data_IF_115395562350
#
_entry.id   IF_115395562350
#
_cell.length_a   1.000
_cell.length_b   1.000
_cell.length_c   1.000
_cell.angle_alpha   90.00
_cell.angle_beta   90.00
_cell.angle_gamma   90.00
#
_symmetry.space_group_name_H-M   'P 1'
#
loop_
_entity.id
_entity.type
_entity.pdbx_description
1 polymer ?
#
# COMPACT_ATOMS: atom_id res chain seq x y z
N UNK A 1 19.81 -61.07 -43.05
CA UNK A 1 20.76 -60.33 -41.55
C UNK A 1 19.88 -58.84 -41.58
N UNK A 2 19.10 -58.69 -40.22
CA UNK A 2 19.10 -57.42 -39.86
C UNK A 2 18.62 -55.90 -40.65
N UNK A 3 17.54 -55.83 -40.47
CA UNK A 3 16.68 -54.55 -40.87
C UNK A 3 16.00 -53.68 -39.60
N UNK A 4 17.09 -53.05 -38.80
CA UNK A 4 16.17 -52.08 -37.19
C UNK A 4 15.92 -50.96 -38.17
N UNK A 5 14.86 -50.75 -38.61
CA UNK A 5 13.57 -49.39 -38.66
C UNK A 5 14.05 -48.74 -37.69
N UNK A 6 14.60 -47.53 -37.40
CA UNK A 6 15.09 -46.27 -36.74
C UNK A 6 13.65 -45.50 -36.49
N UNK A 7 12.64 -45.98 -35.75
CA UNK A 7 11.19 -45.26 -35.38
C UNK A 7 11.84 -43.32 -35.09
N UNK A 8 11.32 -42.92 -36.03
CA UNK A 8 11.78 -41.46 -35.54
C UNK A 8 11.26 -40.83 -34.48
N UNK A 9 12.25 -40.15 -33.66
CA UNK A 9 12.22 -39.19 -32.13
C UNK A 9 10.36 -39.16 -32.32
N UNK A 10 9.52 -38.43 -32.99
CA UNK A 10 8.10 -37.71 -32.86
C UNK A 10 7.18 -39.14 -32.92
N UNK A 11 7.42 -40.67 -33.51
CA UNK A 11 6.60 -41.86 -33.29
C UNK A 11 7.11 -42.09 -32.23
N UNK A 12 8.28 -41.90 -31.37
CA UNK A 12 7.91 -42.83 -30.12
C UNK A 12 7.91 -42.00 -28.75
N UNK A 13 7.71 -40.12 -29.08
CA UNK A 13 7.06 -39.27 -28.42
C UNK A 13 6.02 -38.99 -28.09
N UNK A 14 5.24 -39.93 -29.47
CA UNK A 14 3.69 -39.86 -29.45
C UNK A 14 3.38 -41.33 -28.90
N UNK A 15 3.90 -42.06 -29.19
CA UNK A 15 3.94 -43.56 -28.17
C UNK A 15 4.03 -43.08 -26.73
N UNK A 16 4.95 -42.76 -26.06
CA UNK A 16 4.48 -42.54 -24.99
C UNK A 16 3.54 -41.33 -24.53
N UNK A 17 3.05 -40.72 -25.12
CA UNK A 17 1.82 -39.71 -24.57
C UNK A 17 0.75 -40.65 -24.92
N UNK A 18 0.26 -41.15 -25.64
CA UNK A 18 -0.39 -41.93 -25.99
C UNK A 18 -0.71 -43.03 -25.52
N UNK A 19 0.52 -43.77 -24.70
CA UNK A 19 0.61 -44.50 -23.57
C UNK A 19 0.20 -44.38 -22.34
N UNK A 20 0.70 -43.08 -21.53
CA UNK A 20 -0.23 -42.66 -20.44
C UNK A 20 -1.53 -42.12 -20.54
N UNK A 21 -1.83 -41.80 -21.81
CA UNK A 21 -3.22 -41.32 -21.86
C UNK A 21 -3.96 -42.57 -21.43
N UNK A 22 -3.41 -43.09 -22.57
CA UNK A 22 -4.26 -44.88 -22.18
C UNK A 22 -4.61 -45.18 -21.15
N UNK A 23 -3.63 -45.47 -20.00
CA UNK A 23 -3.76 -45.93 -18.83
C UNK A 23 -4.27 -45.03 -18.10
N UNK A 24 -4.49 -43.69 -18.24
CA UNK A 24 -5.48 -42.80 -17.44
C UNK A 24 -6.85 -42.94 -17.87
N UNK A 25 -7.23 -43.44 -18.96
CA UNK A 25 -8.65 -43.22 -19.71
C UNK A 25 -9.06 -44.63 -18.92
N UNK A 26 -8.26 -45.82 -18.65
CA UNK A 26 -8.57 -47.03 -18.66
C UNK A 26 -8.98 -47.20 -17.08
N UNK A 27 -9.03 -45.99 -15.96
CA UNK A 27 -9.41 -46.01 -14.48
C UNK A 27 -10.07 -44.86 -14.76
N UNK A 28 -10.45 -44.17 -15.46
CA UNK A 28 -11.07 -42.66 -15.31
C UNK A 28 -11.86 -42.41 -14.37
N UNK A 29 -13.05 -43.80 -14.46
CA UNK A 29 -13.66 -43.75 -13.49
C UNK A 29 -13.73 -44.64 -12.04
N UNK A 30 -12.50 -44.41 -12.12
CA UNK A 30 -11.94 -45.52 -10.58
C UNK A 30 -10.82 -44.27 -9.96
N UNK A 31 -11.27 -43.77 -8.91
CA UNK A 31 -10.55 -42.72 -8.24
C UNK A 31 -9.07 -43.46 -7.56
N UNK A 32 -8.99 -44.67 -7.04
CA UNK A 32 -8.39 -45.16 -6.09
C UNK A 32 -6.88 -45.38 -7.08
N UNK A 33 -7.45 -45.64 -7.74
CA UNK A 33 -6.47 -46.23 -9.18
C UNK A 33 -5.71 -44.60 -9.88
N UNK A 34 -6.79 -43.63 -10.38
CA UNK A 34 -6.78 -42.55 -11.11
C UNK A 34 -5.31 -41.79 -10.78
N UNK A 35 -5.79 -41.58 -8.87
CA UNK A 35 -4.83 -40.44 -8.15
C UNK A 35 -3.42 -40.78 -8.13
N UNK A 36 -3.06 -42.55 -7.69
CA UNK A 36 -1.46 -42.32 -8.02
C UNK A 36 -1.08 -42.56 -9.39
N UNK A 37 -1.76 -42.63 -10.45
CA UNK A 37 -1.52 -42.96 -11.82
C UNK A 37 -0.84 -41.17 -12.33
N UNK A 38 -2.14 -40.51 -11.56
CA UNK A 38 -1.44 -38.86 -12.18
C UNK A 38 -0.52 -38.53 -10.76
N UNK A 39 -0.52 -38.58 -9.94
CA UNK A 39 0.41 -38.31 -8.83
C UNK A 39 1.92 -38.68 -9.67
N UNK A 40 1.97 -40.03 -10.18
CA UNK A 40 3.54 -40.25 -10.84
C UNK A 40 3.72 -39.95 -12.14
N UNK A 41 2.80 -39.24 -13.41
CA UNK A 41 2.82 -39.06 -14.17
C UNK A 41 2.26 -38.07 -14.78
N UNK A 42 1.49 -37.30 -14.16
CA UNK A 42 1.16 -35.65 -14.45
C UNK A 42 2.11 -34.74 -15.26
N UNK A 43 3.00 -34.35 -14.14
CA UNK A 43 4.00 -33.32 -14.27
C UNK A 43 4.76 -33.78 -15.50
N UNK A 44 5.55 -35.02 -15.73
CA UNK A 44 6.13 -35.10 -16.70
C UNK A 44 5.41 -35.55 -18.41
N UNK A 45 3.56 -35.70 -18.39
CA UNK A 45 2.69 -35.43 -19.12
C UNK A 45 2.95 -34.20 -19.61
N UNK A 46 2.58 -33.14 -19.02
CA UNK A 46 2.38 -31.68 -19.13
C UNK A 46 3.83 -30.55 -19.85
N UNK A 47 4.93 -31.75 -19.36
CA UNK A 47 6.28 -31.24 -20.06
C UNK A 47 6.14 -31.64 -21.36
N UNK A 48 5.36 -32.51 -21.85
CA UNK A 48 5.97 -32.50 -23.06
C UNK A 48 4.71 -31.80 -24.03
N UNK A 49 4.29 -31.00 -23.08
CA UNK A 49 3.81 -29.56 -24.14
C UNK A 49 4.97 -28.86 -24.74
N UNK A 50 6.03 -28.74 -24.09
CA UNK A 50 7.20 -28.36 -25.14
C UNK A 50 7.74 -28.93 -26.25
N UNK A 51 7.36 -29.89 -26.47
CA UNK A 51 8.33 -30.94 -27.22
C UNK A 51 8.47 -30.23 -28.17
N UNK A 52 9.34 -29.82 -29.79
CA UNK A 52 10.11 -29.68 -30.17
C UNK A 52 8.63 -30.24 -31.44
N UNK A 53 8.72 -31.45 -31.29
CA UNK A 53 6.89 -31.85 -32.08
C UNK A 53 5.87 -31.26 -32.21
N UNK A 54 5.06 -30.76 -33.19
CA UNK A 54 4.17 -30.01 -33.09
C UNK A 54 3.04 -30.96 -32.64
N UNK A 55 2.66 -32.01 -33.21
CA UNK A 55 1.88 -33.20 -32.90
C UNK A 55 1.67 -33.93 -31.64
N UNK A 56 2.85 -33.65 -31.25
CA UNK A 56 2.63 -34.08 -29.33
C UNK A 56 2.62 -32.89 -28.25
N UNK A 57 2.77 -31.49 -28.92
CA UNK A 57 2.68 -30.41 -28.09
C UNK A 57 0.81 -30.60 -27.99
N UNK A 58 0.11 -30.30 -29.64
CA UNK A 58 -1.03 -30.39 -29.44
C UNK A 58 -2.21 -31.51 -28.70
N UNK A 59 -1.57 -32.75 -28.99
CA UNK A 59 -2.20 -33.75 -28.22
C UNK A 59 -2.15 -33.45 -26.90
N UNK A 60 -1.02 -33.56 -25.89
CA UNK A 60 -0.84 -32.99 -24.53
C UNK A 60 -1.24 -32.36 -24.63
N UNK A 61 -1.75 -31.27 -24.91
CA UNK A 61 -2.67 -29.91 -24.49
C UNK A 61 -4.22 -30.61 -24.56
N UNK A 62 -4.71 -30.95 -25.70
CA UNK A 62 -6.10 -31.20 -25.66
C UNK A 62 -6.01 -32.78 -24.34
N UNK A 63 -4.91 -33.06 -24.20
CA UNK A 63 -5.57 -34.10 -23.17
C UNK A 63 -5.76 -33.61 -21.94
N UNK A 64 -4.96 -32.42 -21.69
CA UNK A 64 -4.53 -31.73 -20.38
C UNK A 64 -5.66 -31.18 -20.10
N UNK A 65 -6.74 -30.49 -21.26
CA UNK A 65 -7.75 -30.34 -21.10
C UNK A 65 -9.10 -31.21 -20.93
N UNK A 66 -9.00 -32.13 -21.63
CA UNK A 66 -9.75 -33.45 -21.00
C UNK A 66 -9.45 -33.73 -19.67
N UNK A 67 -8.53 -34.27 -19.21
CA UNK A 67 -8.40 -34.34 -17.64
C UNK A 67 -9.26 -33.82 -16.67
N UNK A 68 -9.46 -32.35 -17.04
CA UNK A 68 -9.83 -31.83 -16.24
C UNK A 68 -11.51 -32.15 -16.00
N UNK A 69 -11.98 -32.77 -16.42
CA UNK A 69 -13.40 -33.59 -16.51
C UNK A 69 -13.09 -34.78 -15.98
N UNK A 70 -11.98 -36.06 -15.78
CA UNK A 70 -11.68 -36.73 -15.09
C UNK A 70 -11.70 -36.70 -13.18
N UNK A 71 -10.62 -35.28 -13.21
CA UNK A 71 -10.67 -34.96 -11.66
C UNK A 71 -11.39 -33.94 -10.87
N UNK A 72 -12.82 -33.63 -11.08
CA UNK A 72 -13.79 -33.14 -10.90
C UNK A 72 -13.40 -33.62 -9.43
N UNK A 73 -13.96 -35.56 -9.35
CA UNK A 73 -14.45 -35.30 -7.77
C UNK A 73 -13.49 -35.11 -6.52
N UNK A 74 -13.68 -34.46 -5.44
CA UNK A 74 -13.01 -33.92 -4.70
C UNK A 74 -11.64 -34.59 -4.01
N UNK A 75 -11.90 -36.05 -4.13
CA UNK A 75 -10.94 -37.24 -3.54
C UNK A 75 -9.66 -37.00 -4.51
N UNK A 76 -9.80 -36.48 -5.58
CA UNK A 76 -8.41 -36.55 -6.40
C UNK A 76 -7.60 -35.46 -5.77
N UNK A 77 -6.08 -35.63 -5.55
CA UNK A 77 -5.40 -34.41 -5.00
C UNK A 77 -3.86 -34.32 -5.91
N UNK A 78 -4.03 -33.78 -7.23
CA UNK A 78 -2.96 -33.87 -7.92
C UNK A 78 -1.39 -33.43 -6.90
N UNK A 79 0.05 -33.71 -7.54
CA UNK A 79 1.04 -33.40 -7.18
C UNK A 79 1.42 -32.02 -7.09
N UNK A 80 0.66 -30.77 -6.19
CA UNK A 80 0.81 -29.37 -6.32
C UNK A 80 2.48 -29.45 -6.37
N UNK A 81 2.88 -30.06 -5.01
CA UNK A 81 4.65 -29.48 -5.17
C UNK A 81 5.74 -29.95 -5.91
N UNK A 82 4.63 -30.49 -6.99
CA UNK A 82 5.77 -31.20 -8.21
C UNK A 82 5.28 -30.01 -9.40
N UNK A 83 3.94 -29.89 -9.29
CA UNK A 83 3.56 -28.96 -10.38
C UNK A 83 3.87 -27.73 -10.01
N UNK A 84 4.36 -27.21 -8.89
CA UNK A 84 4.67 -25.86 -8.52
C UNK A 84 6.07 -25.60 -8.87
N UNK A 85 6.78 -26.58 -8.48
CA UNK A 85 8.80 -26.96 -9.15
C UNK A 85 8.79 -26.61 -10.40
N UNK A 86 7.86 -27.22 -11.01
CA UNK A 86 7.70 -27.20 -12.48
C UNK A 86 7.34 -25.76 -13.13
N UNK A 87 6.89 -24.96 -12.50
CA UNK A 87 5.98 -23.94 -12.57
C UNK A 87 7.31 -22.70 -12.78
N UNK A 88 8.00 -22.95 -11.91
CA UNK A 88 8.98 -22.53 -11.57
C UNK A 88 10.16 -22.65 -12.29
N UNK A 89 10.22 -23.64 -12.61
CA UNK A 89 11.63 -23.47 -13.52
C UNK A 89 10.99 -23.87 -15.08
N UNK A 90 9.96 -23.50 -15.20
CA UNK A 90 9.54 -23.40 -16.80
C UNK A 90 9.45 -22.15 -17.58
N UNK A 91 10.20 -22.47 -18.43
CA UNK A 91 10.45 -21.37 -19.46
C UNK A 91 9.31 -20.75 -20.32
N UNK A 92 8.17 -22.04 -20.98
CA UNK A 92 7.63 -21.77 -21.64
C UNK A 92 6.04 -21.65 -21.01
N UNK A 93 5.48 -20.65 -21.64
CA UNK A 93 4.01 -19.98 -21.09
C UNK A 93 2.56 -20.81 -20.82
N UNK A 94 3.16 -21.78 -22.27
CA UNK A 94 1.89 -22.84 -21.99
C UNK A 94 1.80 -23.87 -20.78
N UNK A 95 3.42 -24.39 -20.78
CA UNK A 95 3.72 -25.24 -19.95
C UNK A 95 3.48 -24.87 -18.38
N UNK A 96 3.65 -23.78 -18.00
CA UNK A 96 2.90 -22.69 -17.06
C UNK A 96 1.55 -22.59 -16.41
N UNK A 97 0.81 -22.32 -17.69
CA UNK A 97 -0.15 -22.39 -17.79
C UNK A 97 -1.16 -23.88 -17.34
N UNK A 98 -0.63 -24.92 -17.82
CA UNK A 98 -1.12 -26.19 -17.72
C UNK A 98 -0.64 -26.17 -16.12
N UNK A 99 0.50 -26.04 -16.11
CA UNK A 99 1.02 -26.07 -14.20
C UNK A 99 -0.06 -25.17 -13.12
N UNK A 100 -0.39 -24.16 -13.80
CA UNK A 100 -1.54 -23.43 -13.14
C UNK A 100 -2.61 -23.94 -12.93
N UNK A 101 -3.32 -24.61 -14.15
CA UNK A 101 -4.52 -25.21 -13.66
C UNK A 101 -4.53 -26.08 -13.17
N UNK A 102 -4.12 -27.31 -12.83
CA UNK A 102 -3.43 -28.21 -12.28
C UNK A 102 -3.48 -27.91 -10.51
N UNK A 103 -2.12 -26.75 -10.26
CA UNK A 103 -2.35 -26.38 -8.79
C UNK A 103 -3.61 -25.68 -8.22
N UNK A 104 -4.36 -24.77 -9.20
CA UNK A 104 -5.59 -24.56 -8.65
C UNK A 104 -6.78 -25.29 -8.26
N UNK A 105 -6.71 -25.95 -9.15
CA UNK A 105 -7.51 -27.28 -8.62
C UNK A 105 -7.50 -28.53 -7.38
N UNK A 106 -6.02 -28.38 -7.40
CA UNK A 106 -5.86 -29.32 -6.06
C UNK A 106 -5.12 -28.88 -4.32
N UNK A 107 -4.73 -27.81 -5.21
CA UNK A 107 -4.10 -26.72 -3.82
C UNK A 107 -5.35 -26.56 -2.56
N UNK A 108 -6.47 -26.09 -2.80
CA UNK A 108 -7.50 -26.13 -1.80
C UNK A 108 -8.17 -27.47 -1.03
N UNK A 109 -7.58 -28.93 -1.84
CA UNK A 109 -7.74 -29.65 -0.96
C UNK A 109 -6.46 -30.80 -0.62
N UNK A 110 -5.15 -29.92 -0.57
CA UNK A 110 -4.09 -30.01 0.18
C UNK A 110 -4.32 -29.92 1.75
N UNK A 111 -3.76 -30.63 2.40
CA UNK A 111 -4.01 -30.97 3.84
C UNK A 111 -3.20 -29.70 4.37
N UNK A 112 -3.31 -29.19 5.57
CA UNK A 112 -2.48 -27.93 6.18
C UNK A 112 -0.83 -27.79 5.80
N UNK A 113 -0.42 -29.16 6.39
CA UNK A 113 1.13 -29.69 6.04
C UNK A 113 1.48 -29.87 4.96
N UNK A 114 1.12 -30.14 3.95
CA UNK A 114 1.07 -29.90 2.80
C UNK A 114 1.32 -28.50 2.15
N UNK A 115 -0.14 -27.76 2.55
CA UNK A 115 0.42 -26.14 2.16
C UNK A 115 1.48 -25.61 2.92
N UNK A 116 1.78 -25.50 3.98
CA UNK A 116 3.12 -24.98 4.84
C UNK A 116 3.98 -25.63 3.59
N UNK A 117 4.36 -26.72 3.79
CA UNK A 117 5.53 -27.20 2.06
C UNK A 117 5.56 -26.70 1.44
N UNK A 118 4.58 -25.65 1.10
CA UNK A 118 4.58 -24.94 -0.28
C UNK A 118 5.09 -23.54 0.09
N UNK A 119 5.30 -23.07 1.30
CA UNK A 119 4.98 -21.89 2.09
C UNK A 119 6.49 -20.75 1.38
N UNK A 120 7.84 -21.85 1.62
CA UNK A 120 9.13 -21.24 0.95
C UNK A 120 9.54 -20.82 -0.36
N UNK A 121 8.98 -21.66 -1.14
CA UNK A 121 9.21 -21.83 -2.58
C UNK A 121 7.76 -20.40 -3.21
N UNK A 122 6.74 -20.59 -2.68
CA UNK A 122 5.90 -19.18 -2.92
C UNK A 122 6.09 -18.54 -2.81
N UNK A 123 6.83 -18.29 -1.85
CA UNK A 123 7.53 -16.73 -1.53
C UNK A 123 8.59 -16.00 -1.61
N UNK A 124 9.50 -17.30 -1.99
CA UNK A 124 10.76 -16.55 -2.82
C UNK A 124 10.38 -16.88 -4.54
N UNK A 125 9.54 -17.62 -4.84
CA UNK A 125 9.47 -17.63 -6.47
C UNK A 125 8.55 -16.40 -6.89
N UNK A 126 7.28 -16.34 -6.02
CA UNK A 126 7.01 -15.33 -6.72
C UNK A 126 7.69 -13.31 -6.54
N UNK A 127 8.73 -13.33 -6.24
CA UNK A 127 9.22 -12.79 -6.11
C UNK A 127 10.02 -12.27 -7.16
N UNK A 128 11.03 -13.89 -7.23
CA UNK A 128 11.72 -14.12 -8.64
C UNK A 128 11.29 -13.95 -10.08
N UNK A 129 10.04 -14.24 -9.94
CA UNK A 129 9.54 -14.16 -11.40
C UNK A 129 9.41 -13.13 -12.55
N UNK A 130 9.92 -13.74 -13.57
CA UNK A 130 9.97 -12.65 -14.45
C UNK A 130 8.24 -12.06 -15.33
N UNK A 131 7.61 -12.92 -15.12
CA UNK A 131 5.63 -12.91 -15.73
C UNK A 131 5.47 -12.72 -14.70
N UNK A 132 4.97 -11.18 -14.90
CA UNK A 132 4.13 -10.00 -13.85
C UNK A 132 2.79 -11.55 -13.54
N UNK A 133 2.68 -12.07 -14.71
CA UNK A 133 0.81 -12.62 -14.60
C UNK A 133 1.18 -14.24 -13.60
N UNK A 134 2.63 -14.73 -14.64
CA UNK A 134 2.69 -15.83 -12.99
C UNK A 134 2.94 -15.22 -11.83
N UNK A 135 3.83 -14.43 -11.67
CA UNK A 135 4.06 -13.67 -10.35
C UNK A 135 3.07 -13.61 -9.81
N UNK A 136 2.10 -12.67 -10.08
CA UNK A 136 0.61 -12.61 -9.43
C UNK A 136 -0.37 -13.83 -9.26
N UNK A 137 0.07 -14.58 -10.13
CA UNK A 137 -0.84 -16.27 -9.87
C UNK A 137 -0.46 -16.92 -8.42
N UNK A 138 1.31 -17.19 -8.77
CA UNK A 138 1.93 -17.24 -7.48
C UNK A 138 2.00 -16.53 -5.73
N UNK A 139 1.78 -15.50 -6.49
CA UNK A 139 1.22 -14.51 -4.89
C UNK A 139 -0.20 -14.53 -4.52
N UNK A 140 -0.46 -14.84 -5.47
CA UNK A 140 -2.47 -15.56 -5.10
C UNK A 140 -2.38 -16.50 -4.07
N UNK A 141 -1.65 -17.85 -4.69
CA UNK A 141 -1.49 -19.03 -3.95
C UNK A 141 -0.63 -18.89 -2.97
N UNK A 142 0.16 -17.88 -2.78
CA UNK A 142 0.71 -17.58 -1.11
C UNK A 142 -0.03 -17.53 -0.62
N UNK A 143 -1.17 -16.15 -0.21
CA UNK A 143 -2.26 -15.39 0.28
C UNK A 143 -3.39 -16.24 0.15
N UNK A 144 -3.52 -18.06 -0.22
CA UNK A 144 -4.48 -18.84 -0.30
C UNK A 144 -3.86 -20.14 1.05
N UNK A 145 -2.71 -20.11 1.12
CA UNK A 145 -1.93 -20.90 1.83
C UNK A 145 -2.27 -20.21 3.14
N UNK A 146 -1.58 -18.83 3.30
CA UNK A 146 -1.36 -17.95 4.33
C UNK A 146 -2.39 -18.23 5.66
N UNK A 147 -3.22 -18.51 5.73
CA UNK A 147 -4.08 -18.87 6.65
C UNK A 147 -3.45 -20.01 7.59
N UNK A 148 -2.65 -21.03 6.86
CA UNK A 148 -2.38 -22.46 7.69
C UNK A 148 -1.12 -22.14 7.85
N UNK A 149 -0.21 -20.92 7.27
CA UNK A 149 1.24 -20.97 7.72
C UNK A 149 1.90 -20.60 9.45
N UNK A 150 2.18 -21.75 9.87
CA UNK A 150 3.04 -21.57 11.58
C UNK A 150 4.21 -20.80 11.46
N UNK A 151 4.34 -19.77 11.89
CA UNK A 151 5.67 -18.82 11.92
C UNK A 151 6.30 -19.18 13.35
N UNK A 152 7.32 -19.03 13.39
CA UNK A 152 7.96 -18.99 14.81
C UNK A 152 7.04 -17.86 15.72
N UNK A 153 7.47 -18.23 16.68
CA UNK A 153 6.94 -16.86 18.06
C UNK A 153 7.87 -15.84 17.68
N UNK A 154 7.41 -14.66 17.90
CA UNK A 154 8.53 -13.49 17.26
C UNK A 154 9.54 -13.55 18.74
N UNK A 155 10.80 -12.94 17.62
CA UNK A 155 12.22 -12.65 18.22
C UNK A 155 12.47 -13.86 18.80
N UNK A 156 12.38 -15.24 18.65
CA UNK A 156 13.42 -16.67 18.98
C UNK A 156 14.22 -16.60 18.10
N UNK A 157 15.06 -17.50 18.29
CA UNK A 157 16.11 -17.81 17.23
C UNK A 157 15.81 -18.40 16.04
N UNK A 158 14.65 -19.40 15.96
CA UNK A 158 13.65 -19.75 14.65
C UNK A 158 13.24 -18.44 14.01
N UNK A 159 12.94 -17.73 14.53
CA UNK A 159 12.53 -16.28 13.77
C UNK A 159 13.26 -15.65 13.13
N UNK A 160 14.68 -15.31 14.02
CA UNK A 160 15.41 -14.20 13.47
C UNK A 160 15.98 -15.33 12.19
N UNK A 161 16.47 -16.51 12.60
CA UNK A 161 17.10 -17.81 11.70
C UNK A 161 16.05 -17.70 10.33
N UNK A 162 14.82 -17.38 10.14
CA UNK A 162 13.74 -17.80 9.45
C UNK A 162 14.25 -16.73 8.02
N UNK A 163 14.57 -16.41 7.86
CA UNK A 163 14.66 -15.44 6.55
C UNK A 163 16.07 -16.23 5.43
N UNK A 164 16.89 -16.47 6.29
CA UNK A 164 18.37 -17.25 6.03
C UNK A 164 17.70 -18.41 5.78
N UNK A 165 16.59 -19.02 6.32
CA UNK A 165 16.35 -20.76 6.29
C UNK A 165 15.24 -20.87 5.28
N UNK A 166 14.88 -19.85 4.36
CA UNK A 166 13.74 -19.94 3.32
C UNK A 166 15.04 -19.75 2.21
N UNK A 167 16.07 -18.66 2.98
CA UNK A 167 16.80 -18.24 1.34
C UNK A 167 16.55 -16.69 0.97
N UNK A 168 15.31 -15.93 1.28
CA UNK A 168 15.46 -14.77 0.85
C UNK A 168 16.37 -13.50 0.90
N UNK A 169 16.43 -13.07 -0.80
CA UNK A 169 17.09 -12.13 -0.69
C UNK A 169 17.13 -10.76 -0.11
N UNK A 170 17.77 -9.67 -0.06
CA UNK A 170 17.36 -8.25 -0.17
C UNK A 170 16.35 -7.68 -1.28
N UNK A 171 16.37 -7.80 -2.19
CA UNK A 171 15.35 -7.55 -3.42
C UNK A 171 13.79 -8.80 -3.29
N UNK A 172 14.34 -9.85 -3.10
CA UNK A 172 13.05 -9.96 -2.92
C UNK A 172 11.83 -9.67 -1.77
N UNK A 173 12.63 -9.71 -0.65
CA UNK A 173 11.99 -9.50 0.81
C UNK A 173 11.62 -7.65 -0.10
N UNK A 174 11.96 -6.88 -0.25
CA UNK A 174 11.41 -5.34 -1.03
C UNK A 174 9.96 -5.81 -1.83
N UNK A 175 10.30 -6.76 -2.87
CA UNK A 175 8.72 -7.10 -3.56
C UNK A 175 7.87 -7.90 -2.49
N UNK A 176 8.28 -8.87 -1.77
CA UNK A 176 7.06 -9.31 -1.47
C UNK A 176 6.33 -8.72 -0.23
N UNK A 177 7.38 -7.36 0.54
CA UNK A 177 6.88 -6.66 1.07
C UNK A 177 5.92 -5.43 0.93
N UNK A 178 5.93 -5.29 -0.38
CA UNK A 178 5.57 -4.32 -1.23
C UNK A 178 4.12 -4.69 -1.49
N UNK A 179 3.82 -6.50 -1.75
CA UNK A 179 2.82 -6.64 -2.42
C UNK A 179 2.27 -7.04 -0.74
N UNK A 180 2.38 -7.24 -0.01
CA UNK A 180 2.01 -7.47 1.19
C UNK A 180 1.44 -6.07 1.73
N UNK A 181 1.95 -5.13 1.87
CA UNK A 181 1.54 -3.51 2.17
C UNK A 181 0.43 -3.37 0.76
N UNK A 182 0.72 -3.63 -0.28
CA UNK A 182 -0.87 -3.80 -0.78
C UNK A 182 -1.64 -4.46 -0.85
N UNK A 183 -1.85 -5.59 0.20
CA UNK A 183 -3.21 -6.39 0.28
C UNK A 183 -3.27 -5.49 1.71
N UNK A 184 -2.87 -5.14 2.65
CA UNK A 184 -3.12 -4.15 2.96
C UNK A 184 -3.78 -2.82 3.35
N UNK A 185 -3.41 -2.47 2.38
CA UNK A 185 -4.04 -1.14 1.16
C UNK A 185 -5.49 -1.45 1.19
N UNK A 186 -5.65 -2.60 0.31
CA UNK A 186 -6.50 -2.71 -0.67
C UNK A 186 -7.78 -2.67 0.20
N UNK A 187 -8.89 -2.24 -0.49
CA UNK A 187 -10.38 -2.36 0.17
C UNK A 187 -11.45 -3.20 -0.52
N UNK A 188 -12.19 -3.76 -0.25
CA UNK A 188 -13.22 -4.57 -0.97
C UNK A 188 -14.47 -3.95 -0.66
N UNK A 189 -14.99 -3.67 -2.09
CA UNK A 189 -16.64 -2.74 -1.81
C UNK A 189 -17.59 -3.99 -1.37
N UNK A 190 -18.54 -3.66 -0.93
CA UNK A 190 -19.55 -4.50 -0.80
C UNK A 190 -20.30 -5.32 -1.29
N UNK A 191 -20.61 -6.46 -1.32
CA UNK A 191 -21.59 -6.80 -2.02
C UNK A 191 -20.69 -8.50 -2.83
N UNK A 192 -21.33 -9.29 -2.95
CA UNK A 192 -21.34 -10.83 -3.70
C UNK A 192 -20.52 -10.83 -4.82
N UNK A 193 -20.05 -9.71 -5.78
CA UNK A 193 -19.78 -9.84 -6.93
C UNK A 193 -18.98 -8.36 -6.57
N UNK A 194 -17.69 -8.50 -6.77
CA UNK A 194 -17.14 -7.21 -7.45
C UNK A 194 -16.52 -7.00 -8.85
N UNK A 195 -16.72 -5.79 -9.41
CA UNK A 195 -16.17 -5.98 -11.15
C UNK A 195 -15.04 -4.91 -10.75
N UNK A 196 -14.40 -4.84 -12.29
CA UNK A 196 -12.90 -4.04 -12.30
C UNK A 196 -13.16 -2.94 -11.90
N UNK A 197 -14.51 -1.97 -12.70
CA UNK A 197 -14.81 -0.94 -12.57
C UNK A 197 -15.14 -0.37 -11.02
N UNK A 198 -15.38 -1.68 -10.33
CA UNK A 198 -16.05 -1.11 -9.11
C UNK A 198 -14.95 -1.06 -8.03
N UNK A 199 -13.89 -2.49 -8.42
CA UNK A 199 -12.51 -2.09 -7.64
C UNK A 199 -11.91 -0.84 -7.55
N UNK A 200 -11.40 -0.54 -8.73
CA UNK A 200 -10.81 0.80 -9.68
C UNK A 200 -11.30 1.86 -8.63
N UNK A 201 -12.65 2.12 -9.10
CA UNK A 201 -13.23 3.28 -8.28
C UNK A 201 -13.09 3.35 -6.56
N UNK A 202 -13.02 2.45 -6.01
CA UNK A 202 -13.22 2.32 -4.52
C UNK A 202 -11.63 1.99 -3.87
N UNK A 203 -10.81 2.23 -4.57
CA UNK A 203 -9.07 2.10 -4.07
C UNK A 203 -8.24 3.23 -4.92
N UNK A 204 -7.79 4.31 -4.15
CA UNK A 204 -6.48 5.21 -4.91
C UNK A 204 -5.29 4.36 -4.90
N UNK A 205 -5.19 2.92 -5.46
CA UNK A 205 -3.99 2.54 -5.95
C UNK A 205 -4.01 2.53 -7.41
N UNK A 206 -2.91 2.44 -8.06
CA UNK A 206 -2.88 2.55 -9.43
C UNK A 206 -2.94 0.64 -10.06
N UNK A 207 -3.80 1.48 -11.36
CA UNK A 207 -4.24 0.38 -12.17
C UNK A 207 -3.66 -0.76 -12.00
N UNK A 208 -1.95 -0.87 -12.72
CA UNK A 208 -1.04 -2.07 -12.48
C UNK A 208 -0.92 -2.95 -11.35
N UNK A 209 -1.19 -2.02 -10.40
CA UNK A 209 -1.41 -2.60 -8.49
C UNK A 209 -2.94 -3.23 -8.77
N UNK A 210 -3.95 -3.06 -8.89
CA UNK A 210 -4.91 -3.40 -9.19
C UNK A 210 -4.81 -4.83 -9.75
N UNK A 211 -4.69 -4.60 -10.90
CA UNK A 211 -4.17 -5.38 -12.03
C UNK A 211 -3.41 -7.10 -11.81
N UNK A 212 -2.69 -6.47 -10.80
CA UNK A 212 -1.71 -7.98 -10.40
C UNK A 212 -2.19 -8.48 -9.23
N UNK A 213 -3.38 -7.52 -8.44
CA UNK A 213 -4.20 -8.31 -7.46
C UNK A 213 -5.31 -9.00 -7.79
N UNK A 214 -5.38 -8.58 -8.87
CA UNK A 214 -6.75 -9.22 -9.55
C UNK A 214 -8.03 -9.29 -8.59
N UNK A 215 -8.72 -8.69 -7.71
CA UNK A 215 -9.57 -9.02 -6.76
C UNK A 215 -11.45 -9.42 -7.00
N UNK A 216 -11.08 -8.98 -8.51
CA UNK A 216 -12.35 -9.36 -9.09
C UNK A 216 -12.73 -10.41 -9.81
N UNK A 217 -11.17 -11.04 -10.28
CA UNK A 217 -11.36 -12.61 -11.24
C UNK A 217 -11.81 -13.42 -10.25
N UNK A 218 -12.59 -14.94 -11.11
CA UNK A 218 -13.07 -15.65 -10.53
C UNK A 218 -11.64 -16.65 -10.27
N UNK A 219 -10.68 -16.50 -10.80
CA UNK A 219 -9.90 -17.56 -10.16
C UNK A 219 -8.82 -17.28 -9.47
N UNK A 220 -8.94 -15.29 -8.95
CA UNK A 220 -8.09 -14.81 -7.67
C UNK A 220 -8.58 -14.22 -6.70
N UNK A 221 -10.24 -14.24 -6.74
CA UNK A 221 -10.79 -13.82 -5.36
C UNK A 221 -10.55 -13.81 -4.50
N UNK A 222 -10.58 -15.57 -4.29
CA UNK A 222 -10.74 -16.45 -2.89
C UNK A 222 -10.19 -15.66 -2.10
N UNK A 223 -8.87 -15.14 -1.79
CA UNK A 223 -8.43 -14.55 -0.70
C UNK A 223 -8.89 -13.56 0.01
N UNK A 224 -9.57 -12.68 -1.30
CA UNK A 224 -10.31 -11.30 -0.81
C UNK A 224 -11.60 -11.49 -0.11
N UNK A 225 -12.09 -12.56 -0.41
CA UNK A 225 -13.72 -12.90 -0.24
C UNK A 225 -13.91 -12.87 1.36
N UNK A 226 -12.45 -13.03 2.35
CA UNK A 226 -12.08 -12.56 3.75
C UNK A 226 -11.21 -12.00 3.86
N UNK A 227 -11.13 -11.08 3.24
CA UNK A 227 -10.07 -9.97 2.97
C UNK A 227 -9.67 -8.95 4.65
N UNK A 228 -10.28 -9.24 5.58
CA UNK A 228 -9.93 -9.18 7.06
C UNK A 228 -8.99 -10.55 7.91
N UNK A 229 -9.24 -11.40 7.33
CA UNK A 229 -8.75 -12.63 7.70
C UNK A 229 -7.28 -12.69 6.77
N UNK A 230 -7.39 -12.06 5.65
CA UNK A 230 -6.46 -12.24 5.10
C UNK A 230 -4.88 -11.17 5.44
N UNK A 231 -5.99 -9.99 6.05
CA UNK A 231 -4.71 -8.90 6.40
C UNK A 231 -4.90 -9.23 7.62
N UNK A 232 -5.50 -9.99 8.19
CA UNK A 232 -4.73 -10.25 9.97
C UNK A 232 -3.52 -11.45 9.64
N UNK A 233 -3.14 -12.09 8.82
CA UNK A 233 -2.35 -13.23 8.51
C UNK A 233 -1.18 -12.36 7.46
N UNK A 234 -1.57 -11.59 6.45
CA UNK A 234 -0.83 -10.69 5.89
C UNK A 234 0.45 -10.03 7.27
N UNK A 235 -0.46 -9.10 8.04
CA UNK A 235 0.47 -8.93 9.37
C UNK A 235 1.24 -9.88 10.28
N UNK A 236 1.02 -10.80 10.28
CA UNK A 236 1.73 -11.82 11.19
C UNK A 236 3.00 -12.25 10.60
N UNK A 237 2.79 -12.76 8.82
CA UNK A 237 3.67 -12.60 8.22
C UNK A 237 4.95 -11.31 8.63
N UNK A 238 4.37 -10.30 7.75
CA UNK A 238 5.30 -8.84 8.46
C UNK A 238 5.88 -8.56 9.54
N UNK A 239 5.48 -9.55 10.85
CA UNK A 239 5.77 -9.38 11.80
C UNK A 239 6.93 -10.25 12.53
N UNK A 240 6.62 -11.52 11.28
CA UNK A 240 7.95 -12.06 11.42
C UNK A 240 9.43 -11.65 11.63
N UNK A 241 10.52 -12.48 11.82
CA UNK A 241 11.70 -12.46 11.44
C UNK A 241 12.55 -12.16 10.26
N UNK A 242 11.56 -12.60 8.96
CA UNK A 242 11.80 -12.32 7.48
C UNK A 242 11.97 -10.98 6.50
N UNK A 243 11.75 -9.96 7.43
CA UNK A 243 11.63 -8.90 7.22
C UNK A 243 12.55 -8.12 8.39
N UNK A 244 13.03 -7.20 7.40
CA UNK A 244 14.00 -5.70 8.23
C UNK A 244 12.87 -4.38 8.61
N UNK A 245 13.33 -3.71 9.14
CA UNK A 245 12.20 -2.50 10.05
C UNK A 245 12.21 -1.91 8.72
N UNK A 246 13.05 -1.21 7.53
CA UNK A 246 12.85 -0.74 6.63
C UNK A 246 11.71 -1.29 5.92
N UNK A 247 11.95 -2.69 5.74
CA UNK A 247 11.10 -3.67 4.73
C UNK A 247 9.35 -3.57 5.55
N UNK A 248 9.84 -3.62 7.04
CA UNK A 248 8.22 -3.12 7.16
C UNK A 248 8.05 -2.53 6.92
N UNK A 249 8.49 -0.82 7.38
CA UNK A 249 7.49 0.53 7.77
C UNK A 249 6.48 0.66 6.75
N UNK A 250 6.10 0.47 5.39
CA UNK A 250 5.15 1.33 4.85
C UNK A 250 4.02 -0.04 4.96
N UNK A 251 4.03 -1.00 4.83
CA UNK A 251 2.88 -1.91 5.32
C UNK A 251 2.79 -1.79 6.47
N UNK A 252 3.10 -1.64 7.49
CA UNK A 252 3.27 -1.12 9.23
C UNK A 252 2.06 0.19 9.02
N UNK A 253 2.77 1.29 7.88
CA UNK A 253 2.04 2.58 8.32
C UNK A 253 0.32 2.29 7.71
N UNK A 254 0.75 1.65 6.53
CA UNK A 254 -0.89 1.01 6.10
C UNK A 254 -1.74 0.23 6.78
N UNK A 255 -1.57 -0.85 7.91
CA UNK A 255 -2.14 -1.38 8.26
C UNK A 255 -2.31 -0.48 9.56
N UNK A 256 -1.72 0.22 10.63
CA UNK A 256 -2.33 1.07 11.34
C UNK A 256 -3.37 2.29 11.17
N UNK A 257 -3.08 2.29 9.80
CA UNK A 257 -4.41 3.12 9.24
C UNK A 257 -5.82 3.00 8.95
N UNK A 258 -5.66 1.35 8.90
CA UNK A 258 -7.09 0.38 8.50
C UNK A 258 -8.43 0.58 9.64
N UNK A 259 -9.42 0.82 9.10
CA UNK A 259 -10.30 0.84 10.08
C UNK A 259 -10.97 -0.25 10.96
N UNK A 260 -10.33 -1.63 10.84
CA UNK A 260 -10.05 -3.20 11.41
C UNK A 260 -9.21 -2.87 12.15
N UNK A 261 -9.98 -2.66 13.89
CA UNK A 261 -8.86 -3.05 15.07
C UNK A 261 -7.85 -4.15 14.79
N UNK A 262 -8.33 -5.22 14.32
CA UNK A 262 -7.49 -6.39 13.89
C UNK A 262 -6.53 -6.31 13.25
N UNK A 263 -6.36 -5.26 12.37
CA UNK A 263 -5.16 -5.03 11.16
C UNK A 263 -4.61 -3.50 11.79
N UNK A 264 -5.10 -2.31 12.38
CA UNK A 264 -4.58 -1.44 13.00
C UNK A 264 -3.93 -1.31 14.03
N UNK A 265 -4.57 -2.33 15.00
CA UNK A 265 -3.64 -2.35 16.13
C UNK A 265 -2.27 -2.72 16.39
N UNK A 266 -2.31 -4.42 15.85
CA UNK A 266 -0.95 -4.89 15.11
C UNK A 266 -0.19 -3.57 14.46
N UNK A 267 -0.69 -3.29 13.53
CA UNK A 267 -0.18 -2.46 12.57
C UNK A 267 1.02 -1.24 12.98
N UNK A 268 -0.08 -0.52 14.24
CA UNK A 268 0.51 0.26 15.07
C UNK A 268 1.75 -0.14 16.12
N UNK A 269 1.75 -1.59 16.53
CA UNK A 269 2.17 -1.91 17.28
C UNK A 269 3.59 -2.32 16.69
N UNK A 270 3.69 -2.54 15.93
CA UNK A 270 4.76 -2.36 14.66
C UNK A 270 5.79 -1.48 14.55
N UNK A 271 5.30 -0.60 14.44
CA UNK A 271 5.51 0.84 14.10
C UNK A 271 6.53 1.74 15.27
N UNK A 272 5.55 1.01 16.49
CA UNK A 272 5.98 1.74 17.67
C UNK A 272 7.25 1.14 17.99
N UNK A 273 7.88 -0.38 17.51
CA UNK A 273 9.10 -0.99 17.86
C UNK A 273 10.44 -0.90 16.46
N UNK A 274 9.59 -0.90 15.44
CA UNK A 274 10.71 0.16 14.23
C UNK A 274 11.58 0.53 14.64
N UNK A 275 12.82 0.70 14.00
CA UNK A 275 14.01 1.59 14.30
C UNK A 275 14.08 2.05 12.95
N UNK A 276 13.47 3.07 12.55
CA UNK A 276 13.85 3.25 11.11
C UNK A 276 13.94 5.08 10.98
N UNK A 277 14.94 5.37 10.23
CA UNK A 277 15.88 6.73 10.31
C UNK A 277 14.78 7.38 9.59
N UNK A 278 14.00 7.80 10.38
CA UNK A 278 13.25 9.02 9.73
C UNK A 278 13.47 10.75 9.11
N UNK A 279 15.28 10.68 9.49
CA UNK A 279 16.05 11.90 8.60
C UNK A 279 16.74 11.27 7.12
N UNK A 280 16.18 9.89 7.15
CA UNK A 280 16.83 9.55 5.72
C UNK A 280 15.57 9.97 4.51
N UNK A 281 16.50 10.48 3.84
CA UNK A 281 15.82 11.48 2.26
C UNK A 281 14.98 10.88 1.49
N UNK A 282 15.24 9.25 1.53
CA UNK A 282 14.02 8.82 0.74
C UNK A 282 13.17 8.51 1.38
N UNK A 283 12.87 7.85 2.95
CA UNK A 283 12.11 7.75 3.71
C UNK A 283 10.92 9.04 3.28
N UNK A 284 11.53 10.47 3.66
CA UNK A 284 10.64 11.53 4.07
C UNK A 284 10.11 11.90 2.60
N UNK A 285 10.90 11.46 0.91
CA UNK A 285 10.32 11.76 -0.08
C UNK A 285 9.02 10.22 -0.47
N UNK A 286 9.11 9.32 -0.29
CA UNK A 286 8.60 8.42 0.09
C UNK A 286 7.30 8.22 0.88
N UNK A 287 7.47 9.09 1.90
CA UNK A 287 6.15 9.47 2.82
C UNK A 287 5.28 10.84 2.38
N UNK A 288 6.15 11.81 1.47
CA UNK A 288 5.37 12.52 0.86
C UNK A 288 4.59 12.24 -0.70
N UNK A 289 5.43 11.13 -1.33
CA UNK A 289 4.80 10.58 -2.16
C UNK A 289 3.45 9.82 -1.73
N UNK A 290 3.44 9.40 -0.65
CA UNK A 290 2.19 7.91 -0.55
C UNK A 290 1.49 9.75 0.38
N UNK A 291 1.49 10.66 0.68
CA UNK A 291 0.56 11.57 0.90
C UNK A 291 0.06 12.10 -0.07
N UNK A 292 0.76 12.65 -1.12
CA UNK A 292 0.06 12.86 -2.19
C UNK A 292 -1.32 11.65 -3.33
N UNK A 293 -0.47 10.31 -2.94
CA UNK A 293 -1.84 9.51 -4.06
C UNK A 293 -2.87 9.07 -2.73
N UNK A 294 -2.54 8.66 -1.41
CA UNK A 294 -3.34 8.17 -0.33
C UNK A 294 -4.59 9.01 0.26
N UNK A 295 -5.49 8.25 0.86
CA UNK A 295 -6.86 8.45 1.48
C UNK A 295 -6.79 9.23 2.43
N UNK A 296 -7.52 9.91 3.06
CA UNK A 296 -7.16 10.57 4.32
C UNK A 296 -6.44 10.32 5.69
N UNK A 297 -7.26 9.11 5.66
CA UNK A 297 -6.88 8.16 7.12
C UNK A 297 -5.21 7.73 6.82
N UNK A 298 -4.50 7.44 5.87
CA UNK A 298 -3.11 7.16 5.39
C UNK A 298 -2.28 8.71 5.63
N UNK A 299 -2.90 9.77 5.42
CA UNK A 299 -2.17 11.20 5.07
C UNK A 299 -2.27 11.61 6.26
N UNK A 300 -3.07 11.32 7.46
CA UNK A 300 -3.09 11.40 8.51
C UNK A 300 -1.93 10.61 9.17
N UNK A 301 -1.97 9.60 9.23
CA UNK A 301 -0.75 9.05 9.68
C UNK A 301 0.73 8.78 9.22
N UNK A 302 0.74 9.72 8.10
CA UNK A 302 2.20 10.19 7.34
C UNK A 302 2.77 11.60 8.32
N UNK A 303 1.49 12.91 8.04
CA UNK A 303 1.70 13.94 8.28
C UNK A 303 2.01 13.96 9.94
N UNK A 304 1.70 12.74 11.53
CA UNK A 304 2.13 12.42 12.25
C UNK A 304 3.46 11.51 12.02
N UNK A 305 3.85 11.24 11.17
CA UNK A 305 4.92 10.61 11.13
C UNK A 305 6.02 11.55 10.59
N UNK A 306 5.88 12.52 9.71
CA UNK A 306 6.69 13.84 9.09
C UNK A 306 6.86 14.67 10.54
N UNK A 307 6.36 14.86 11.07
CA UNK A 307 6.38 15.93 12.59
C UNK A 307 7.90 15.22 13.28
N UNK A 308 8.17 14.39 12.96
CA UNK A 308 9.25 13.62 13.47
C UNK A 308 10.61 13.90 12.51
N UNK A 309 10.43 14.33 11.75
CA UNK A 309 11.69 14.23 10.34
C UNK A 309 11.34 15.42 10.17
N UNK A 310 13.24 16.09 11.11
CA UNK A 310 13.73 17.20 10.60
C UNK A 310 13.80 17.51 8.65
N UNK A 311 14.21 16.73 8.16
CA UNK A 311 14.46 16.63 6.90
C UNK A 311 13.08 17.05 6.19
N UNK A 312 12.41 16.43 6.13
CA UNK A 312 11.09 17.15 5.50
C UNK A 312 10.87 18.12 5.75
N UNK A 313 11.34 18.94 6.67
CA UNK A 313 11.46 20.33 6.90
C UNK A 313 11.16 21.41 5.26
N UNK A 314 12.90 20.93 4.89
CA UNK A 314 13.69 21.13 3.61
C UNK A 314 12.90 20.96 2.53
N UNK A 315 11.64 20.36 2.34
CA UNK A 315 11.09 20.03 1.43
C UNK A 315 9.66 20.99 1.08
N UNK A 316 9.81 22.18 0.97
CA UNK A 316 8.99 23.28 0.73
C UNK A 316 8.00 22.83 -0.24
N UNK A 317 8.10 22.46 -1.19
CA UNK A 317 6.97 21.97 -2.51
C UNK A 317 6.41 21.11 -2.00
N UNK A 318 6.49 19.81 -1.18
CA UNK A 318 6.17 18.89 -0.79
C UNK A 318 5.08 19.40 -0.09
N UNK A 319 5.51 20.27 1.48
CA UNK A 319 4.88 20.87 2.24
C UNK A 319 3.41 22.14 1.56
N UNK A 320 3.95 22.62 0.50
CA UNK A 320 2.71 23.26 0.12
C UNK A 320 2.29 22.86 -0.74
N UNK A 321 2.44 21.71 -1.48
CA UNK A 321 1.27 20.92 -2.52
C UNK A 321 0.06 20.18 -1.43
N UNK A 322 0.74 19.18 0.09
CA UNK A 322 -0.17 18.90 0.87
C UNK A 322 -0.86 20.26 1.42
N UNK A 323 -0.62 21.26 1.93
CA UNK A 323 -1.24 22.53 2.45
C UNK A 323 -2.49 22.62 1.63
N UNK A 324 -2.36 22.69 0.24
CA UNK A 324 -3.09 23.23 -0.30
C UNK A 324 -4.04 22.20 -1.03
N UNK A 325 -3.67 21.04 -1.22
CA UNK A 325 -4.52 19.85 -1.44
C UNK A 325 -5.22 19.18 0.03
N UNK A 326 -5.21 19.58 1.36
CA UNK A 326 -5.83 19.15 2.43
C UNK A 326 -6.87 20.20 3.21
N UNK A 327 -6.36 21.61 2.73
CA UNK A 327 -7.12 22.67 2.90
C UNK A 327 -8.04 22.87 2.27
N UNK A 328 -7.72 22.49 0.60
CA UNK A 328 -8.60 23.02 -0.31
C UNK A 328 -9.82 21.77 -0.27
N UNK A 329 -10.02 21.35 0.27
CA UNK A 329 -10.91 20.01 0.79
C UNK A 329 -12.02 20.58 1.24
N UNK A 330 -13.27 21.49 -0.25
CA UNK A 330 -14.23 22.30 0.33
C UNK A 330 -15.34 20.57 1.25
N UNK A 331 -16.58 21.45 1.28
CA UNK A 331 -17.85 20.84 1.83
C UNK A 331 -18.21 19.87 0.64
N UNK A 332 -18.16 20.67 -0.52
CA UNK A 332 -18.88 20.51 -1.79
C UNK A 332 -18.57 20.06 -3.06
N UNK A 333 -17.52 19.58 -3.23
CA UNK A 333 -16.90 19.27 -4.15
C UNK A 333 -15.60 17.94 -4.28
N UNK A 334 -16.10 17.05 -3.93
CA UNK A 334 -15.29 15.55 -4.51
C UNK A 334 -16.53 14.82 -5.25
N UNK A 335 -16.93 14.88 -6.48
CA UNK A 335 -17.74 14.15 -7.50
C UNK A 335 -17.75 12.46 -7.73
N UNK A 336 -16.90 12.06 -6.98
CA UNK A 336 -16.40 10.47 -7.17
C UNK A 336 -15.65 9.90 -6.29
N UNK A 337 -15.48 10.93 -4.96
CA UNK A 337 -15.17 9.97 -4.15
C UNK A 337 -15.35 10.24 -2.76
N UNK A 338 -15.57 9.48 -1.60
CA UNK A 338 -16.19 9.00 -0.44
C UNK A 338 -16.42 10.51 0.38
N UNK A 339 -17.81 10.73 0.18
CA UNK A 339 -17.94 12.03 1.01
C UNK A 339 -17.14 12.00 2.79
N UNK A 340 -16.01 12.94 2.73
CA UNK A 340 -15.21 12.74 4.00
C UNK A 340 -16.03 13.17 4.53
N UNK A 341 -16.26 12.41 5.69
CA UNK A 341 -17.26 12.68 7.23
C UNK A 341 -16.12 14.50 7.93
N UNK A 342 -17.16 15.23 8.54
CA UNK A 342 -16.37 15.85 9.06
C UNK A 342 -15.22 16.13 10.05
N UNK A 343 -15.56 14.96 10.81
CA UNK A 343 -14.39 14.64 11.68
C UNK A 343 -13.52 14.19 11.54
N UNK A 344 -13.12 13.72 10.11
CA UNK A 344 -12.07 12.90 9.80
C UNK A 344 -11.49 14.03 9.01
N UNK A 345 -11.74 14.76 8.46
CA UNK A 345 -11.56 16.88 8.05
C UNK A 345 -10.98 17.12 9.17
N UNK A 346 -11.64 17.21 10.16
CA UNK A 346 -11.29 17.96 11.05
C UNK A 346 -10.00 17.54 11.90
N UNK A 347 -9.85 15.68 11.77
CA UNK A 347 -8.62 15.03 11.85
C UNK A 347 -7.51 15.26 11.23
N UNK A 348 -7.58 15.36 10.21
CA UNK A 348 -6.64 15.59 8.71
C UNK A 348 -6.08 16.94 9.04
N UNK A 349 -6.92 18.38 9.11
CA UNK A 349 -6.37 19.50 9.73
C UNK A 349 -5.53 19.52 11.00
N UNK A 350 -5.96 19.17 11.38
CA UNK A 350 -5.30 19.35 12.85
C UNK A 350 -3.85 18.32 12.66
N UNK A 351 -3.24 17.69 11.83
CA UNK A 351 -2.76 16.76 11.72
C UNK A 351 -1.54 17.45 10.88
N UNK A 352 -2.38 17.94 9.82
CA UNK A 352 -1.75 19.04 8.80
C UNK A 352 -0.87 20.40 9.48
N UNK A 353 -1.81 20.91 10.63
CA UNK A 353 -1.31 22.26 11.69
C UNK A 353 -0.56 21.86 12.58
N UNK A 354 -0.32 20.63 12.98
CA UNK A 354 0.39 20.06 14.09
C UNK A 354 1.88 19.77 13.17
N UNK A 355 1.96 19.55 11.91
CA UNK A 355 3.12 19.49 10.62
C UNK A 355 3.74 20.40 10.24
N UNK A 356 2.72 21.78 9.96
CA UNK A 356 3.00 23.21 9.75
C UNK A 356 3.46 24.20 10.87
N UNK A 357 3.06 23.56 12.05
CA UNK A 357 3.73 24.08 13.07
C UNK A 357 5.56 23.58 13.52
N UNK A 358 5.19 22.30 13.11
CA UNK A 358 6.46 21.68 13.41
C UNK A 358 7.47 22.26 12.23
N UNK A 359 7.07 22.50 10.77
CA UNK A 359 8.28 22.34 10.08
C UNK A 359 8.04 24.41 10.15
N UNK A 360 7.45 25.26 11.20
CA UNK A 360 7.61 26.43 11.23
C UNK A 360 8.87 26.92 12.45
N UNK A 361 8.80 25.66 13.33
CA UNK A 361 9.58 25.67 14.85
C UNK A 361 11.11 25.16 14.11
N UNK A 362 10.97 24.31 13.09
CA UNK A 362 12.28 23.64 12.52
C UNK A 362 12.78 24.10 11.60
N UNK A 363 12.29 24.02 10.49
CA UNK A 363 12.62 24.75 9.14
C UNK A 363 13.88 25.61 8.97
N UNK A 364 13.32 26.71 9.55
CA UNK A 364 14.33 28.19 9.64
C UNK A 364 15.53 27.56 10.17
N UNK A 365 15.80 26.78 10.92
CA UNK A 365 17.27 26.07 11.39
C UNK A 365 17.83 25.35 10.28
N UNK A 366 17.21 25.02 9.36
CA UNK A 366 17.77 23.79 8.30
C UNK A 366 18.13 24.80 6.98
N UNK A 367 17.68 25.50 6.67
CA UNK A 367 17.91 25.89 5.74
C UNK A 367 16.83 27.45 5.17
N UNK A 368 16.56 27.67 3.72
CA UNK A 368 16.05 28.77 3.69
C UNK A 368 14.30 28.74 3.83
N UNK A 369 13.32 28.82 4.95
CA UNK A 369 11.99 28.57 5.15
C UNK A 369 11.31 29.65 4.10
N UNK A 370 10.98 29.86 2.88
CA UNK A 370 10.30 30.49 2.28
C UNK A 370 9.02 30.83 2.17
N UNK A 371 8.56 29.65 2.50
CA UNK A 371 6.66 29.25 2.54
C UNK A 371 5.82 30.11 3.37
N UNK A 372 6.77 30.90 4.51
CA UNK A 372 5.81 31.32 5.62
C UNK A 372 4.56 32.67 5.30
N UNK A 373 4.68 33.76 4.45
CA UNK A 373 4.22 34.46 3.51
C UNK A 373 3.03 34.05 3.10
N UNK A 374 3.22 32.81 2.60
CA UNK A 374 2.17 32.17 1.70
C UNK A 374 1.01 31.41 2.33
N UNK A 375 2.22 30.67 3.20
CA UNK A 375 1.22 29.90 4.08
C UNK A 375 0.28 30.45 5.49
N UNK A 376 0.66 31.73 5.73
CA UNK A 376 0.12 32.86 6.48
C UNK A 376 -1.25 32.95 5.10
N UNK A 377 -0.97 33.22 4.27
CA UNK A 377 -2.12 34.10 3.85
C UNK A 377 -3.75 32.87 3.42
N UNK A 378 -2.85 31.60 3.25
CA UNK A 378 -3.66 30.59 3.47
C UNK A 378 -4.33 30.13 4.54
N UNK A 379 -3.57 29.95 5.70
CA UNK A 379 -4.44 30.45 7.07
C UNK A 379 -5.20 31.01 7.59
N UNK A 380 -5.18 32.33 6.64
CA UNK A 380 -6.24 33.67 6.64
C UNK A 380 -7.21 32.78 5.98
N UNK A 381 -7.41 33.14 4.72
CA UNK A 381 -8.03 32.15 3.88
C UNK A 381 -9.05 31.10 4.49
N UNK A 382 -8.58 30.05 5.07
CA UNK A 382 -8.88 28.89 5.97
C UNK A 382 -10.26 29.85 7.13
N UNK A 383 -9.36 30.69 7.76
CA UNK A 383 -9.92 31.52 8.83
C UNK A 383 -10.88 32.03 8.41
N UNK A 384 -10.65 33.14 7.20
CA UNK A 384 -12.34 33.87 6.25
C UNK A 384 -13.61 32.44 6.36
N UNK A 385 -12.56 31.30 5.67
CA UNK A 385 -13.69 30.55 5.14
C UNK A 385 -14.92 30.28 6.54
N UNK A 386 -14.30 29.88 7.76
CA UNK A 386 -15.12 29.94 9.09
C UNK A 386 -16.25 30.68 9.32
N UNK A 387 -16.15 31.52 8.94
CA UNK A 387 -17.12 32.72 9.13
C UNK A 387 -16.04 33.83 10.04
N UNK A 388 -15.07 34.53 9.43
CA UNK A 388 -14.13 35.71 10.06
C UNK A 388 -15.12 36.81 9.33
N UNK A 389 -14.86 38.19 9.97
CA UNK A 389 -14.62 38.11 11.49
C UNK A 389 -15.46 37.27 12.58
N UNK A 390 -16.80 37.75 12.14
CA UNK A 390 -17.75 37.07 13.07
C UNK A 390 -18.17 35.99 12.35
N UNK A 391 -18.72 34.71 13.73
CA UNK A 391 -19.83 33.83 12.95
C UNK A 391 -20.85 33.87 13.13
N UNK A 392 -21.77 33.90 11.60
CA UNK A 392 -23.20 34.29 11.66
C UNK A 392 -24.20 33.11 12.42
N UNK A 393 -25.07 34.08 13.87
CA UNK A 393 -25.60 33.03 14.47
C UNK A 393 -26.47 31.37 13.80
N UNK A 394 -26.55 30.68 13.65
CA UNK A 394 -26.81 29.46 13.07
C UNK A 394 -26.55 28.94 12.15
N UNK A 395 -25.01 29.16 11.61
CA UNK A 395 -24.17 29.03 10.40
C UNK A 395 -23.91 27.66 10.89
N UNK A 396 -23.72 26.64 11.74
CA UNK A 396 -23.64 25.45 11.65
C UNK A 396 -21.82 25.87 11.57
N UNK A 397 -21.11 26.45 10.91
CA UNK A 397 -19.54 26.11 10.97
C UNK A 397 -19.10 26.08 12.13
N UNK A 398 -18.25 24.60 12.06
CA UNK A 398 -17.29 24.32 12.76
C UNK A 398 -16.09 25.59 13.26
N UNK A 399 -16.12 26.03 14.14
CA UNK A 399 -14.75 26.75 14.39
C UNK A 399 -13.87 26.48 15.35
N UNK A 400 -13.48 25.09 16.02
CA UNK A 400 -12.57 24.20 16.86
C UNK A 400 -11.45 23.97 16.52
N UNK A 401 -10.90 24.62 15.04
CA UNK A 401 -9.68 24.48 14.88
C UNK A 401 -9.34 26.04 14.75
N UNK A 402 -9.92 26.94 14.40
CA UNK A 402 -9.71 28.51 14.45
C UNK A 402 -8.95 28.83 15.32
N UNK A 403 -8.42 28.68 16.47
CA UNK A 403 -7.57 28.60 17.43
C UNK A 403 -5.67 28.35 17.25
N UNK A 404 -6.12 27.16 16.79
CA UNK A 404 -4.93 26.68 16.33
C UNK A 404 -4.40 27.23 15.17
N UNK A 405 -4.72 27.91 14.14
CA UNK A 405 -4.53 28.49 12.91
C UNK A 405 -3.96 30.16 13.14
N UNK A 406 -4.69 30.40 14.46
CA UNK A 406 -4.20 31.87 14.79
C UNK A 406 -2.69 31.45 15.21
N UNK A 407 -2.90 30.17 16.03
CA UNK A 407 -1.25 30.19 16.80
C UNK A 407 -0.19 29.82 15.37
N UNK A 408 -0.72 28.93 14.86
CA UNK A 408 0.16 28.78 13.67
C UNK A 408 0.89 30.77 12.82
N UNK A 409 -0.22 31.01 12.54
CA UNK A 409 -0.10 32.02 11.74
C UNK A 409 0.81 32.71 13.01
N UNK A 410 0.84 33.17 14.40
CA UNK A 410 2.09 34.11 15.25
C UNK A 410 2.95 32.90 14.97
N UNK A 411 3.46 31.71 14.94
CA UNK A 411 4.81 30.76 15.36
C UNK A 411 5.40 31.15 13.14
N UNK A 412 4.81 31.28 12.34
CA UNK A 412 5.62 31.65 11.09
C UNK A 412 5.76 32.68 11.26
N UNK A 413 4.62 34.03 11.38
CA UNK A 413 5.13 35.09 11.56
C UNK A 413 6.98 35.36 12.20
N UNK A 414 7.12 34.71 13.61
CA UNK A 414 7.99 34.82 14.11
C UNK A 414 9.22 34.70 12.94
N UNK A 415 9.28 32.86 12.36
CA UNK A 415 9.48 31.96 12.27
C UNK A 415 10.14 32.42 10.59
N UNK A 416 9.44 33.48 9.69
CA UNK A 416 9.63 33.47 8.38
C UNK A 416 10.27 35.20 8.27
N UNK A 417 10.85 35.40 6.84
CA UNK A 417 11.05 36.73 6.72
C UNK A 417 9.70 37.72 6.08
N UNK A 418 9.31 38.79 6.15
CA UNK A 418 8.58 39.61 5.73
C UNK A 418 8.79 41.16 5.60
N UNK A 419 8.05 41.42 4.32
CA UNK A 419 8.08 43.21 3.94
C UNK A 419 7.96 44.06 5.13
N UNK A 420 8.13 44.90 5.52
CA UNK A 420 7.59 46.04 6.40
C UNK A 420 6.27 46.18 6.09
N UNK A 421 5.59 46.22 5.17
CA UNK A 421 4.04 46.41 4.51
C UNK A 421 3.47 44.94 5.01
N UNK A 422 4.06 43.94 4.41
CA UNK A 422 3.51 42.83 5.00
C UNK A 422 3.16 41.95 6.69
N UNK A 423 4.41 42.75 7.05
CA UNK A 423 4.25 43.09 8.97
C UNK A 423 3.25 43.53 9.03
N UNK A 424 2.75 45.30 8.69
CA UNK A 424 1.83 46.03 9.38
C UNK A 424 0.53 45.40 8.70
N UNK A 425 0.17 44.64 7.40
CA UNK A 425 -0.77 43.92 7.04
C UNK A 425 -1.30 42.65 8.03
N UNK A 426 -0.35 41.93 8.75
CA UNK A 426 -0.82 41.50 9.48
C UNK A 426 -1.19 41.44 10.80
N UNK A 427 -0.29 42.10 10.89
CA UNK A 427 -0.97 42.90 12.18
C UNK A 427 -2.30 43.89 12.50
N UNK A 428 -2.09 44.26 11.13
CA UNK A 428 -3.84 44.97 11.17
C UNK A 428 -4.52 44.00 11.30
N UNK A 429 -4.75 42.54 10.72
CA UNK A 429 -5.46 41.65 10.39
C UNK A 429 -5.67 41.23 11.58
N UNK A 430 -4.59 40.89 12.49
CA UNK A 430 -4.65 40.33 13.86
C UNK A 430 -5.06 41.26 15.08
N UNK A 431 -4.99 42.26 14.88
CA UNK A 431 -5.61 43.35 15.52
C UNK A 431 -7.36 43.19 15.26
N UNK A 432 -7.51 43.14 14.12
CA UNK A 432 -9.23 43.31 13.63
C UNK A 432 -10.09 42.09 14.34
N UNK A 433 -9.06 40.96 13.84
CA UNK A 433 -9.68 39.99 14.63
C UNK A 433 -9.89 39.79 16.15
N UNK A 434 -8.51 40.18 17.34
CA UNK A 434 -8.92 40.58 18.10
C UNK A 434 -10.16 41.28 18.66
N UNK A 435 -10.51 43.09 17.97
CA UNK A 435 -12.01 43.35 18.24
C UNK A 435 -12.99 42.56 17.79
N UNK A 436 -12.85 41.59 17.07
CA UNK A 436 -14.41 40.57 16.63
C UNK A 436 -14.79 39.28 17.10
N UNK A 437 -13.39 38.78 17.47
CA UNK A 437 -13.77 37.58 18.12
C UNK A 437 -14.36 37.45 19.25
N UNK A 438 -15.12 36.53 20.01
CA UNK A 438 -15.60 36.65 20.89
C UNK A 438 -15.88 35.45 21.68
N UNK A 439 -14.77 34.36 21.45
CA UNK A 439 -14.12 33.06 21.78
C UNK A 439 -13.61 33.35 22.86
N UNK A 440 -13.13 33.09 23.97
CA UNK A 440 -11.85 33.15 24.70
C UNK A 440 -10.89 32.53 24.31
N UNK A 441 -10.54 31.41 23.89
CA UNK A 441 -9.62 30.17 23.70
C UNK A 441 -8.88 30.83 22.72
N UNK A 442 -10.18 31.80 21.12
CA UNK A 442 -9.18 32.20 19.73
C UNK A 442 -8.68 33.43 20.60
N UNK A 443 -9.29 34.35 21.32
CA UNK A 443 -8.40 35.29 21.73
C UNK A 443 -7.34 35.17 22.41
N UNK A 444 -7.03 34.18 23.44
CA UNK A 444 -5.79 33.89 23.47
C UNK A 444 -4.80 33.66 22.39
N UNK A 445 -5.05 33.07 21.83
CA UNK A 445 -4.03 32.68 20.18
C UNK A 445 -4.20 33.76 19.51
N UNK A 446 -4.61 34.93 19.30
CA UNK A 446 -4.82 35.84 18.84
C UNK A 446 -4.04 37.00 19.20
N UNK A 447 -4.00 37.01 20.81
CA UNK A 447 -2.79 37.72 21.66
C UNK A 447 -1.54 36.96 21.58
N UNK A 448 -1.18 36.05 21.66
CA UNK A 448 -0.27 35.04 21.30
C UNK A 448 0.62 35.29 19.66
N UNK A 449 -0.26 35.46 19.15
CA UNK A 449 0.27 35.20 17.36
C UNK A 449 0.49 37.13 17.33
N UNK A 450 0.40 37.63 18.01
CA UNK A 450 0.79 39.23 17.98
C UNK A 450 1.69 39.24 18.73
N UNK A 451 2.07 39.17 20.09
CA UNK A 451 3.15 39.13 20.64
C UNK A 451 4.42 38.29 19.80
N UNK A 452 4.03 37.30 19.49
CA UNK A 452 4.88 36.94 18.26
C UNK A 452 5.55 37.17 17.21
N UNK A 453 4.44 38.42 16.25
CA UNK A 453 5.20 38.92 15.11
C UNK A 453 5.67 40.15 15.90
N UNK A 454 5.27 40.98 17.25
CA UNK A 454 6.16 42.28 17.61
C UNK A 454 7.45 41.51 17.77
N UNK A 455 8.19 40.62 17.83
CA UNK A 455 9.43 40.32 17.67
C UNK A 455 10.10 41.03 16.36
N UNK A 456 9.20 40.75 15.63
CA UNK A 456 9.96 41.38 14.37
C UNK A 456 9.87 42.59 13.79
N UNK A 457 9.39 44.05 14.70
CA UNK A 457 9.67 44.94 14.74
C UNK A 457 10.58 45.67 15.44
N UNK A 458 11.52 45.86 14.35
CA UNK A 458 13.14 46.21 15.39
C UNK A 458 12.84 48.14 15.16
N UNK A 459 12.76 48.87 16.07
CA UNK A 459 13.32 49.95 15.93
C UNK A 459 14.12 50.64 15.35
N UNK A 460 14.99 49.85 14.98
CA UNK A 460 16.48 49.93 14.46
C UNK A 460 16.92 49.59 13.02
N UNK A 461 15.82 48.79 12.49
CA UNK A 461 15.81 48.45 11.09
C UNK A 461 15.37 49.91 9.87
N UNK A 462 16.53 50.20 9.86
CA UNK A 462 16.59 51.35 8.32
C UNK A 462 16.11 50.99 7.44
N UNK A 463 14.75 51.51 7.47
CA UNK A 463 13.34 51.32 6.27
C UNK A 463 14.35 52.10 5.04
N UNK A 464 14.70 51.31 4.16
CA UNK A 464 14.94 51.93 3.04
C UNK A 464 13.46 52.51 2.77
N UNK A 465 12.38 51.66 3.07
CA UNK A 465 10.91 51.78 2.74
C UNK A 465 10.09 52.94 3.75
N UNK A 466 10.59 53.51 4.91
CA UNK A 466 9.97 54.43 5.42
C UNK A 466 10.18 55.93 4.72
N UNK A 467 10.76 56.34 3.46
CA UNK A 467 10.51 57.38 2.49
C UNK A 467 9.54 57.54 1.64
N UNK A 468 8.81 56.38 1.51
CA UNK A 468 7.32 56.29 0.69
C UNK A 468 6.42 56.32 1.27
N UNK A 469 6.29 56.88 2.79
CA UNK A 469 5.05 56.98 3.60
C UNK A 469 4.92 58.58 4.30
N UNK A 470 5.69 59.18 3.72
CA UNK A 470 5.52 60.68 3.77
C UNK A 470 4.00 61.15 3.61
N UNK A 471 2.90 61.26 3.68
CA UNK A 471 1.91 61.72 3.53
C UNK A 471 1.97 63.25 3.05
N UNK A 472 1.44 63.74 1.45
CA UNK A 472 1.41 65.25 1.82
C UNK A 472 0.74 65.87 2.74
N UNK A 473 1.30 66.81 3.17
CA UNK A 473 0.51 68.07 4.00
C UNK A 473 -1.01 68.26 3.04
#
# INVERSE_FOLDING_TARGET
>A
MTEASSTSTEARELELVSKVEFAILNVATNEEKLQPLLTKYLTAFILKATSENASVRVRVIQFAYKLQTFIKPPTIVLPVASLLDQLVKAESAVLKQLDVLFIRHSLPRLLPEQRHDLFPTLLVSMAREKDIKFASIMFNFLLRILPDIKLPSRDTVEDKALRKEIGIQESDAQVISRWLGLVLLLRMPAGDKVSQEKAEAFNAMRALDLEFLQPWSPEMELPYRQISLTKTRVISLLSSGIFTDQEKFMPALYASSSSDSNVSSPGTDIIKKLNVNLEDEEIARTLWKSHAEMEVPYRIRILNMLTRSEISTTMTDCIMQAIERDMGIQASQTQNLQKISSLERTKLHKALFDYVKFAALVGPSKGDFLIGPKVIYMLKDYICSMGWPGVQPGSGTDTTLRPFAYEIIGILSKASHFTFQQKLSLAQWLFQSLSEETTPETVVDIEGALSMLSTRFRPDEKTEERESFIIPD
#
